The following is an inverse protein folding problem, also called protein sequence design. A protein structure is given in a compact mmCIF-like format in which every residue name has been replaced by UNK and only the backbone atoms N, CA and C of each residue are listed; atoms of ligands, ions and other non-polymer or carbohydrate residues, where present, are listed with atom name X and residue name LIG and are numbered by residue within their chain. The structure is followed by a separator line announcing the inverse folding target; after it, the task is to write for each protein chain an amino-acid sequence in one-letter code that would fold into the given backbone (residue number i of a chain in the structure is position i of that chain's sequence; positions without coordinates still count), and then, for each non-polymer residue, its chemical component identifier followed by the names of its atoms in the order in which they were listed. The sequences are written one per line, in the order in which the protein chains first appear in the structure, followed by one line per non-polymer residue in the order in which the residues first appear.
data_IF_382962814062
#
_entry.id   IF_382962814062
#
_cell.length_a   1.000
_cell.length_b   1.000
_cell.length_c   1.000
_cell.angle_alpha   90.00
_cell.angle_beta   90.00
_cell.angle_gamma   90.00
#
_symmetry.space_group_name_H-M   'P 1'
#
loop_
_entity.id
_entity.type
_entity.pdbx_description
1 polymer ?
#
# COMPACT_ATOMS: atom_id res chain seq x y z
N UNK A 1 2.18 12.69 -0.64
CA UNK A 1 3.56 12.55 0.69
C UNK A 1 3.76 13.62 1.19
N UNK A 2 4.85 13.03 2.42
CA UNK A 2 5.10 14.27 3.26
C UNK A 2 6.15 14.19 3.05
N UNK A 3 5.95 16.03 3.41
CA UNK A 3 7.23 17.07 3.67
C UNK A 3 8.02 16.99 2.62
N UNK A 4 8.98 16.69 3.16
CA UNK A 4 10.28 16.18 1.65
C UNK A 4 10.74 15.42 0.90
N UNK A 5 9.88 14.39 1.22
CA UNK A 5 9.84 13.22 0.48
C UNK A 5 9.35 13.12 -0.97
N UNK A 6 9.78 12.25 -1.89
CA UNK A 6 9.33 12.10 -3.72
C UNK A 6 9.54 10.43 -3.56
N UNK A 7 8.79 10.13 -4.42
CA UNK A 7 8.56 8.62 -5.25
C UNK A 7 8.36 9.33 -6.79
N UNK A 8 8.54 8.40 -7.28
CA UNK A 8 8.00 7.80 -8.66
C UNK A 8 8.01 6.48 -9.19
N UNK A 9 7.44 6.23 -9.99
CA UNK A 9 6.97 4.38 -10.08
C UNK A 9 6.89 4.43 -12.09
N UNK A 10 8.25 3.09 -12.70
CA UNK A 10 8.23 3.66 -13.44
C UNK A 10 7.18 2.12 -14.14
N UNK A 11 5.97 2.52 -15.20
CA UNK A 11 4.98 1.50 -15.26
C UNK A 11 5.35 0.65 -16.46
N UNK A 12 6.48 0.43 -16.63
CA UNK A 12 6.75 -0.65 -17.60
C UNK A 12 7.73 -1.32 -16.99
N UNK A 13 8.02 -0.82 -16.35
CA UNK A 13 8.88 -2.23 -15.03
C UNK A 13 8.66 -2.13 -13.53
N UNK A 14 7.55 -1.85 -13.36
CA UNK A 14 7.07 -1.98 -12.06
C UNK A 14 7.65 -1.58 -10.85
N UNK A 15 8.80 -0.64 -10.74
CA UNK A 15 9.68 -0.17 -10.36
C UNK A 15 9.29 1.15 -9.64
N UNK A 16 9.11 1.18 -8.19
CA UNK A 16 8.75 2.38 -7.63
C UNK A 16 9.59 2.34 -6.64
N UNK A 17 10.31 3.82 -6.74
CA UNK A 17 11.30 3.87 -6.03
C UNK A 17 11.44 5.92 -5.86
N UNK A 18 12.27 6.06 -4.76
CA UNK A 18 12.26 7.55 -4.51
C UNK A 18 13.45 7.81 -3.37
N UNK A 19 12.84 8.64 -2.33
CA UNK A 19 13.23 9.44 -1.57
C UNK A 19 12.75 9.51 -0.38
N UNK A 20 12.93 8.87 0.60
CA UNK A 20 11.47 9.46 2.09
C UNK A 20 13.06 9.84 3.03
N UNK A 21 12.45 11.48 3.68
CA UNK A 21 12.59 12.32 4.77
C UNK A 21 11.77 12.54 5.76
N UNK A 22 12.43 12.82 7.19
CA UNK A 22 11.68 13.54 8.14
C UNK A 22 11.03 14.42 8.29
N UNK A 23 12.05 15.42 7.65
CA UNK A 23 12.07 16.69 7.35
C UNK A 23 9.99 17.27 6.73
N UNK A 24 9.87 18.75 7.60
CA UNK A 24 8.79 18.97 7.40
C UNK A 24 7.61 18.00 7.58
N UNK A 25 8.11 17.27 8.70
CA UNK A 25 6.71 16.26 9.12
C UNK A 25 6.69 15.08 7.96
N UNK A 26 7.68 14.75 7.00
CA UNK A 26 7.90 13.58 6.18
C UNK A 26 7.66 12.44 6.73
N UNK A 27 8.34 11.46 6.10
CA UNK A 27 8.34 10.20 6.90
C UNK A 27 7.23 9.20 6.23
N UNK A 28 7.08 9.40 5.09
CA UNK A 28 6.14 8.76 4.15
C UNK A 28 6.13 9.11 2.74
N UNK A 29 5.95 7.93 1.77
CA UNK A 29 5.50 8.13 0.36
C UNK A 29 4.47 7.19 0.07
N UNK A 30 3.36 7.35 -1.23
CA UNK A 30 2.66 6.90 -1.37
C UNK A 30 2.09 6.25 -3.00
N UNK A 31 2.33 5.31 -3.70
CA UNK A 31 1.88 5.59 -5.51
C UNK A 31 -0.13 4.86 -4.94
N UNK A 32 -0.79 5.46 -5.73
CA UNK A 32 -2.31 5.46 -6.09
C UNK A 32 -2.49 4.70 -7.35
N UNK A 33 -3.21 4.07 -7.33
CA UNK A 33 -3.48 3.71 -9.17
C UNK A 33 -4.56 5.14 -9.37
N UNK A 34 -4.98 4.90 -10.05
CA UNK A 34 -5.97 5.64 -11.52
C UNK A 34 -7.76 4.69 -10.90
N UNK A 35 -8.32 5.42 -9.95
CA UNK A 35 -9.31 4.65 -10.05
C UNK A 35 -9.96 4.17 -11.28
N UNK A 36 -10.01 2.81 -11.23
CA UNK A 36 -10.75 1.73 -11.89
C UNK A 36 -12.07 2.31 -12.94
N UNK A 37 -12.09 2.32 -13.83
CA UNK A 37 -13.34 2.43 -15.08
C UNK A 37 -14.40 1.55 -14.31
N UNK A 38 -15.10 1.75 -13.66
CA UNK A 38 -16.18 0.93 -13.07
C UNK A 38 -15.41 -0.03 -11.97
N UNK A 39 -16.48 -0.06 -11.06
CA UNK A 39 -15.94 -1.48 -9.61
C UNK A 39 -15.38 -2.61 -9.56
N UNK A 40 -14.20 -3.15 -9.43
CA UNK A 40 -14.54 -4.75 -9.75
C UNK A 40 -14.61 -5.35 -8.71
N UNK A 41 -15.68 -6.65 -9.14
CA UNK A 41 -16.35 -7.48 -8.04
C UNK A 41 -15.55 -8.48 -7.98
N UNK A 42 -14.35 -8.46 -6.71
CA UNK A 42 -13.67 -9.44 -5.89
C UNK A 42 -14.39 -10.76 -5.08
N UNK A 43 -16.00 -11.17 -5.59
CA UNK A 43 -16.59 -11.67 -4.32
C UNK A 43 -15.70 -13.09 -4.31
N UNK A 44 -15.37 -13.68 -5.49
CA UNK A 44 -15.06 -15.11 -5.40
C UNK A 44 -13.75 -15.06 -5.43
N UNK A 45 -12.62 -14.16 -4.96
CA UNK A 45 -11.63 -14.34 -4.77
C UNK A 45 -11.55 -13.90 -2.88
N UNK A 46 -10.01 -14.99 -2.57
CA UNK A 46 -9.91 -14.25 -1.38
C UNK A 46 -8.98 -13.31 -0.42
N UNK A 47 -8.18 -13.15 -1.64
CA UNK A 47 -7.32 -11.54 -1.84
C UNK A 47 -6.69 -11.35 -2.90
N UNK A 48 -5.51 -11.06 -2.67
CA UNK A 48 -4.30 -10.37 -3.65
C UNK A 48 -3.25 -10.90 -3.61
N UNK A 49 -2.22 -11.46 -4.42
CA UNK A 49 -1.65 -11.98 -4.53
C UNK A 49 -0.16 -10.23 -5.01
N UNK A 50 1.02 -10.18 -4.42
CA UNK A 50 1.72 -9.18 -4.70
C UNK A 50 3.15 -10.72 -5.02
N UNK A 51 3.33 -10.05 -6.46
CA UNK A 51 4.82 -11.09 -6.58
C UNK A 51 6.31 -9.81 -6.50
N UNK A 52 7.27 -9.45 -6.19
CA UNK A 52 8.10 -8.58 -6.10
C UNK A 52 9.57 -8.95 -6.37
N UNK A 53 10.43 -8.09 -6.98
CA UNK A 53 11.64 -8.55 -6.84
C UNK A 53 12.77 -7.53 -6.60
N UNK A 54 12.01 -6.51 -5.99
CA UNK A 54 13.15 -5.44 -5.38
C UNK A 54 12.24 -4.95 -3.80
N UNK A 55 12.50 -5.34 -2.49
CA UNK A 55 12.00 -4.39 -1.59
C UNK A 55 13.17 -4.37 -0.40
N UNK A 56 14.10 -4.79 -0.21
CA UNK A 56 15.26 -4.32 0.00
C UNK A 56 15.00 -4.85 2.05
N UNK A 57 14.28 -6.16 2.38
CA UNK A 57 13.59 -6.36 3.41
C UNK A 57 12.37 -5.18 4.12
N UNK A 58 12.27 -3.91 3.34
CA UNK A 58 11.69 -2.40 3.98
C UNK A 58 10.24 -3.06 3.99
N UNK A 59 8.98 -2.83 5.21
CA UNK A 59 8.31 -2.94 5.03
C UNK A 59 7.21 -2.00 4.33
N UNK A 60 6.40 -2.34 3.89
CA UNK A 60 5.52 -1.59 2.92
C UNK A 60 4.26 -1.51 3.42
N UNK A 61 2.76 -0.86 3.43
CA UNK A 61 1.50 -0.92 3.41
C UNK A 61 0.56 -1.02 1.47
N UNK A 62 0.06 -2.02 1.68
CA UNK A 62 -0.43 -2.49 0.47
C UNK A 62 -1.91 -2.00 0.76
N UNK A 63 -2.63 -1.44 -0.01
CA UNK A 63 -4.05 -1.31 0.49
C UNK A 63 -5.14 -1.20 -0.61
N UNK A 64 -6.18 -1.39 -0.15
CA UNK A 64 -7.61 -1.77 -1.48
C UNK A 64 -8.62 -0.76 -1.17
N UNK A 65 -8.88 0.09 -2.34
CA UNK A 65 -9.67 0.91 -2.07
C UNK A 65 -11.18 0.55 -2.25
N UNK A 66 -12.40 0.73 -1.78
CA UNK A 66 -13.98 0.21 -2.03
C UNK A 66 -14.18 1.84 -1.82
N UNK A 67 -13.93 2.81 -2.36
CA UNK A 67 -14.39 4.15 -2.12
C UNK A 67 -13.55 4.87 -3.20
N UNK A 68 -14.30 5.72 -3.96
CA UNK A 68 -13.65 6.85 -5.16
C UNK A 68 -13.43 8.10 -4.39
N UNK A 69 -13.46 8.07 -3.13
CA UNK A 69 -13.21 9.44 -1.80
C UNK A 69 -11.74 9.23 -1.58
N UNK A 70 -11.23 10.26 -2.10
CA UNK A 70 -9.78 10.75 -1.44
C UNK A 70 -10.01 10.32 -0.21
N UNK A 71 -10.37 10.56 0.34
CA UNK A 71 -9.92 10.89 2.18
C UNK A 71 -10.86 9.64 2.60
N UNK A 72 -11.45 8.52 2.05
CA UNK A 72 -12.01 7.32 2.15
C UNK A 72 -11.08 6.46 3.00
N UNK A 73 -12.22 5.59 3.45
CA UNK A 73 -11.09 4.32 4.27
C UNK A 73 -9.97 3.40 3.09
N UNK A 74 -8.98 3.04 4.13
CA UNK A 74 -7.60 2.66 3.19
C UNK A 74 -7.85 1.24 4.28
N UNK A 75 -8.31 0.37 3.12
CA UNK A 75 -8.11 -1.15 3.53
C UNK A 75 -6.69 -1.50 3.43
N UNK A 76 -5.86 -1.43 4.96
CA UNK A 76 -4.18 -1.68 4.56
C UNK A 76 -3.86 -2.92 5.44
N UNK A 77 -3.00 -3.46 4.86
CA UNK A 77 -2.08 -4.61 5.04
C UNK A 77 -0.82 -4.41 4.95
N UNK A 78 0.00 -4.38 6.19
CA UNK A 78 1.51 -4.33 6.33
C UNK A 78 2.39 -5.70 5.73
N UNK A 79 3.41 -5.56 4.65
CA UNK A 79 3.72 -6.03 4.73
C UNK A 79 5.32 -6.31 4.44
N UNK A 80 6.54 -7.23 4.80
CA UNK A 80 7.87 -7.03 4.72
C UNK A 80 8.52 -7.73 3.48
N UNK A 81 9.03 -6.71 2.45
CA UNK A 81 9.13 -7.15 1.09
C UNK A 81 10.65 -7.17 0.91
N UNK A 82 11.00 -8.82 1.09
CA UNK A 82 12.12 -9.23 0.70
C UNK A 82 12.56 -9.72 -0.48
N UNK A 83 13.55 -9.42 -1.10
CA UNK A 83 13.81 -9.44 -2.51
C UNK A 83 13.67 -11.24 -3.52
N UNK A 84 12.54 -10.87 -4.50
CA UNK A 84 12.22 -12.21 -4.72
C UNK A 84 11.24 -12.76 -4.09
N UNK A 85 10.62 -12.10 -3.64
CA UNK A 85 9.49 -12.38 -3.06
C UNK A 85 7.80 -12.66 -3.73
N UNK A 86 6.99 -12.99 -2.59
CA UNK A 86 5.40 -13.38 -3.00
C UNK A 86 4.50 -13.17 -1.72
N UNK A 87 4.02 -12.19 -1.33
CA UNK A 87 2.96 -11.81 -0.54
C UNK A 87 1.93 -11.93 -0.66
N UNK A 88 0.36 -13.33 -0.35
CA UNK A 88 -0.59 -13.16 0.15
C UNK A 88 -1.24 -12.32 0.96
N UNK A 89 -2.11 -10.98 0.46
CA UNK A 89 -3.26 -10.35 1.06
C UNK A 89 -4.24 -10.53 1.27
N UNK A 90 -4.86 -11.43 2.12
CA UNK A 90 -6.50 -11.75 2.26
C UNK A 90 -7.12 -10.42 2.67
N UNK A 91 -8.48 -10.60 1.90
CA UNK A 91 -9.44 -9.85 2.33
C UNK A 91 -9.44 -9.43 3.37
N UNK A 92 -9.98 -10.61 4.27
CA UNK A 92 -9.99 -10.71 5.80
C UNK A 92 -9.02 -10.24 6.74
N UNK A 93 -7.99 -9.89 6.66
CA UNK A 93 -6.80 -9.70 7.26
C UNK A 93 -6.35 -7.78 7.09
N UNK A 94 -7.21 -7.23 6.45
CA UNK A 94 -7.35 -6.14 6.18
C UNK A 94 -7.59 -5.02 7.42
N UNK A 95 -7.28 -4.41 7.51
CA UNK A 95 -7.15 -3.38 8.32
C UNK A 95 -7.93 -1.56 8.20
N UNK A 96 -9.08 -1.11 8.65
CA UNK A 96 -10.02 -0.16 8.19
C UNK A 96 -8.83 0.99 8.28
N UNK A 97 -8.73 1.77 7.86
CA UNK A 97 -7.58 3.10 8.18
C UNK A 97 -8.06 4.41 7.63
N UNK A 98 -8.13 5.66 8.57
CA UNK A 98 -7.75 6.85 8.12
C UNK A 98 -6.79 7.60 7.98
N UNK A 99 -6.29 8.17 7.47
CA UNK A 99 -4.64 8.99 7.83
C UNK A 99 -3.54 7.82 8.94
N UNK A 100 -3.81 6.65 8.99
CA UNK A 100 -2.95 5.49 9.81
C UNK A 100 -3.62 5.03 10.64
N UNK A 101 -5.09 6.14 11.19
CA UNK A 101 -5.58 5.51 12.24
C UNK A 101 -6.78 4.66 11.69
N UNK A 102 -6.85 3.57 13.03
CA UNK A 102 -8.02 2.57 12.69
C UNK A 102 -9.06 2.83 12.99
N UNK A 103 -10.43 2.79 12.50
CA UNK A 103 -11.52 3.25 12.30
C UNK A 103 -12.70 1.64 12.06
N UNK A 104 -13.74 1.91 12.67
CA UNK A 104 -14.68 0.86 13.05
C UNK A 104 -16.06 1.36 12.90
N UNK A 105 -17.16 0.23 12.14
CA UNK A 105 -18.37 0.17 11.94
C UNK A 105 -18.34 0.34 10.39
N UNK A 106 -17.10 -0.19 9.61
CA UNK A 106 -17.29 -0.74 8.26
C UNK A 106 -16.84 -2.03 7.79
N UNK A 107 -17.62 -2.09 6.76
CA UNK A 107 -17.08 -3.62 6.46
C UNK A 107 -16.44 -3.26 4.98
N UNK A 108 -15.78 -3.83 4.52
CA UNK A 108 -14.50 -4.07 3.42
C UNK A 108 -16.12 -4.34 2.19
N UNK A 109 -16.20 -3.84 1.15
CA UNK A 109 -16.88 -4.14 -0.10
C UNK A 109 -16.16 -4.55 -1.04
N UNK A 110 -15.79 -6.71 -1.30
CA UNK A 110 -14.95 -6.65 -1.89
C UNK A 110 -15.29 -7.02 -3.56
N UNK A 111 -16.58 -6.52 -3.64
CA UNK A 111 -17.70 -6.26 -4.54
C UNK A 111 -17.47 -4.73 -5.65
N UNK A 112 -17.12 -3.88 -4.62
CA UNK A 112 -16.59 -2.52 -5.07
C UNK A 112 -15.17 -2.34 -5.00
N UNK A 113 -14.03 -2.80 -5.45
CA UNK A 113 -13.04 -2.39 -5.71
C UNK A 113 -12.43 -1.19 -6.54
N UNK A 114 -12.42 -0.45 -5.96
CA UNK A 114 -11.82 0.82 -7.20
C UNK A 114 -10.81 1.43 -7.35
N UNK A 115 -9.51 0.69 -6.69
CA UNK A 115 -8.24 0.86 -7.15
C UNK A 115 -7.43 0.35 -5.74
N UNK A 116 -6.09 0.46 -5.99
CA UNK A 116 -5.23 -0.04 -5.24
C UNK A 116 -3.58 0.82 -5.34
N UNK A 117 -3.46 0.98 -3.53
CA UNK A 117 -1.74 1.59 -3.56
C UNK A 117 -0.87 1.15 -2.39
N UNK A 118 0.10 1.59 -2.89
CA UNK A 118 1.45 1.38 -1.59
C UNK A 118 1.87 2.34 -1.38
N UNK A 119 2.20 1.94 0.30
CA UNK A 119 2.72 3.26 1.22
C UNK A 119 4.09 2.87 1.77
N UNK A 120 4.87 3.63 1.45
CA UNK A 120 6.10 3.27 2.57
C UNK A 120 6.14 4.65 3.54
N UNK A 121 5.98 3.89 5.27
CA UNK A 121 5.36 5.13 6.54
C UNK A 121 6.75 4.47 7.40
N UNK A 122 7.09 6.06 8.46
CA UNK A 122 7.76 5.39 9.13
C UNK A 122 6.68 5.02 10.37
N UNK A 123 5.28 5.53 10.74
CA UNK A 123 4.44 4.87 11.45
C UNK A 123 3.36 3.79 10.76
N UNK A 124 3.04 2.50 11.44
CA UNK A 124 2.70 1.35 10.56
C UNK A 124 1.01 2.38 11.13
N UNK A 125 -0.03 1.72 12.23
CA UNK A 125 -1.15 2.10 12.32
C UNK A 125 -0.83 2.85 14.15
N UNK A 126 -2.18 3.93 14.14
CA UNK A 126 -2.54 4.12 15.23
C UNK A 126 -1.35 5.10 16.07
N UNK A 127 0.15 5.53 15.30
CA UNK A 127 1.39 6.25 15.96
C UNK A 127 2.30 5.08 16.15
N UNK A 128 2.15 3.49 15.70
CA UNK A 128 3.21 2.74 16.44
C UNK A 128 4.25 3.34 14.98
N UNK A 129 5.49 2.44 14.80
CA UNK A 129 6.49 3.15 14.36
C UNK A 129 6.83 1.68 13.62
N UNK A 130 7.09 1.77 12.08
CA UNK A 130 7.56 1.34 11.35
C UNK A 130 8.80 0.88 11.96
N UNK A 131 9.26 0.01 12.33
CA UNK A 131 10.22 -1.15 12.40
C UNK A 131 11.26 -1.37 11.71
N UNK A 132 11.32 -1.54 10.03
CA UNK A 132 11.66 -1.82 9.51
C UNK A 132 11.86 -0.58 8.22
N UNK A 133 11.41 0.67 8.53
CA UNK A 133 11.41 1.96 8.02
C UNK A 133 13.07 2.66 8.16
N UNK A 134 13.71 2.83 7.29
CA UNK A 134 14.90 3.74 7.20
C UNK A 134 14.58 5.21 6.47
N UNK A 135 14.89 6.30 6.50
CA UNK A 135 14.98 7.11 5.48
C UNK A 135 16.17 6.84 4.64
N UNK A 136 15.79 8.23 3.60
CA UNK A 136 16.76 7.90 2.53
C UNK A 136 15.60 6.76 1.33
N UNK A 137 16.88 6.29 0.26
CA UNK A 137 16.58 5.42 -0.67
C UNK A 137 15.07 4.77 -0.43
N UNK A 138 14.34 4.07 -1.41
CA UNK A 138 14.32 3.08 -0.87
C UNK A 138 13.54 2.28 -2.56
N UNK A 139 12.99 0.89 -2.53
CA UNK A 139 12.93 0.43 -3.97
C UNK A 139 11.90 -0.23 -3.81
N UNK A 140 10.68 -0.40 -4.25
CA UNK A 140 10.21 -1.86 -4.67
C UNK A 140 9.84 -1.97 -5.81
N UNK A 141 9.85 -3.29 -6.12
CA UNK A 141 9.63 -3.59 -8.07
C UNK A 141 8.65 -4.48 -8.02
N UNK A 142 7.60 -3.93 -8.43
CA UNK A 142 6.33 -5.29 -8.50
C UNK A 142 6.55 -5.68 -9.66
N UNK A 143 6.43 -6.92 -9.62
CA UNK A 143 6.45 -7.59 -10.92
C UNK A 143 4.71 -8.04 -11.20
N UNK A 144 3.95 -8.33 -10.42
CA UNK A 144 2.64 -8.99 -10.62
C UNK A 144 1.49 -8.85 -9.63
N UNK A 145 0.34 -8.45 -10.01
CA UNK A 145 -0.52 -8.33 -8.87
C UNK A 145 -1.85 -9.32 -9.04
N UNK A 146 -2.24 -10.20 -8.43
CA UNK A 146 -3.01 -10.94 -9.05
C UNK A 146 -4.09 -11.64 -7.91
N UNK A 147 -5.58 -11.30 -8.51
CA UNK A 147 -6.27 -11.86 -7.42
C UNK A 147 -6.24 -13.27 -7.28
N UNK A 148 -6.64 -13.95 -6.02
CA UNK A 148 -6.93 -15.13 -5.56
C UNK A 148 -7.91 -15.51 -5.09
#
# INVERSE_FOLDING_TARGET
MGGGSSSNIDNNTGIWSGTVTEANNGGFVGVRSTPFQGALDMSECKGIEIRFRQGSGKRFKFVVRDSTDFNGICWTTSFDAKNNGTECIPFSGQIPTVFAKTVSGSSFKVNGVVGLQFAYSKFEYDGELNRNFDTGKFVLQIVELKAY
#
